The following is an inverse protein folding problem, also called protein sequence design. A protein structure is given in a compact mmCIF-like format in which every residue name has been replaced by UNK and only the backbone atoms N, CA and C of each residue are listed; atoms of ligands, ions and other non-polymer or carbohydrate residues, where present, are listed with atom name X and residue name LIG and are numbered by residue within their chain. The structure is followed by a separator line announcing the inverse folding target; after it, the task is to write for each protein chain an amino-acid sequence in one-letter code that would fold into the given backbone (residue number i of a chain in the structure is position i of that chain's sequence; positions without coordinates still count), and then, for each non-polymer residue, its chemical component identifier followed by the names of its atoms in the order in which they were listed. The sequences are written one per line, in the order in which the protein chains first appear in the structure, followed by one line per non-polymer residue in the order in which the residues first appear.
data_IF_802601366581
#
_entry.id   IF_802601366581
#
_cell.length_a   1.000
_cell.length_b   1.000
_cell.length_c   1.000
_cell.angle_alpha   90.00
_cell.angle_beta   90.00
_cell.angle_gamma   90.00
#
_symmetry.space_group_name_H-M   'P 1'
#
loop_
_entity.id
_entity.type
_entity.pdbx_description
1 polymer ?
#
# COMPACT_ATOMS: atom_id res chain seq x y z
N UNK A 1 17.47 5.86 -4.85
CA UNK A 1 17.30 7.06 -3.25
C UNK A 1 15.37 6.44 -3.68
N UNK A 2 14.84 6.28 -2.70
CA UNK A 2 13.72 6.20 -2.12
C UNK A 2 13.27 7.62 -2.71
N UNK A 3 12.31 7.68 -3.30
CA UNK A 3 11.23 9.39 -3.61
C UNK A 3 10.07 9.44 -2.92
N UNK A 4 9.80 8.74 -2.46
CA UNK A 4 8.75 9.20 -1.22
C UNK A 4 9.17 9.58 0.37
N UNK A 5 8.06 11.07 0.42
CA UNK A 5 8.17 11.50 1.38
C UNK A 5 8.35 10.64 2.58
N UNK A 6 9.10 10.51 3.84
CA UNK A 6 9.31 10.08 5.33
C UNK A 6 8.24 10.53 5.72
N UNK A 7 7.40 9.37 6.54
CA UNK A 7 6.53 9.70 7.97
C UNK A 7 6.93 9.69 8.72
N UNK A 8 6.46 10.24 9.38
CA UNK A 8 7.11 9.96 10.94
C UNK A 8 6.06 8.84 12.03
N UNK A 9 6.49 7.99 12.63
CA UNK A 9 6.12 7.06 13.31
C UNK A 9 4.57 7.30 14.36
N UNK A 10 4.33 8.59 14.95
CA UNK A 10 3.68 9.12 15.25
C UNK A 10 2.08 9.13 14.04
N UNK A 11 2.66 9.77 12.80
CA UNK A 11 1.91 9.70 11.62
C UNK A 11 1.04 7.94 10.80
N UNK A 12 2.37 7.23 11.21
CA UNK A 12 2.11 5.83 10.61
C UNK A 12 1.14 5.02 12.04
N UNK A 13 1.18 5.58 12.94
CA UNK A 13 0.19 5.06 14.43
C UNK A 13 -1.09 5.44 14.52
N UNK A 14 -1.11 7.15 14.58
CA UNK A 14 -2.41 7.81 13.86
C UNK A 14 -3.04 6.82 12.81
N UNK A 15 -2.55 6.81 11.37
CA UNK A 15 -3.11 5.99 9.93
C UNK A 15 -3.32 4.48 10.18
N UNK A 16 -2.51 3.64 11.02
CA UNK A 16 -3.24 2.79 11.68
C UNK A 16 -4.18 2.69 12.47
N UNK A 17 -4.33 3.28 13.20
CA UNK A 17 -5.80 3.41 14.05
C UNK A 17 -6.52 4.24 13.45
N UNK A 18 -6.96 5.23 12.69
CA UNK A 18 -7.88 5.39 12.00
C UNK A 18 -8.16 4.24 10.40
N UNK A 19 -7.14 3.30 10.69
CA UNK A 19 -7.21 2.90 9.12
C UNK A 19 -7.18 3.76 7.84
N UNK A 20 -6.68 4.57 7.94
CA UNK A 20 -6.57 5.44 6.83
C UNK A 20 -4.56 5.65 6.26
N UNK A 21 -4.60 5.79 5.36
CA UNK A 21 -3.05 6.69 4.27
C UNK A 21 -2.47 7.92 4.90
N UNK A 22 -1.26 7.64 5.49
CA UNK A 22 -0.43 8.95 5.77
C UNK A 22 0.11 10.08 4.81
N UNK A 23 0.17 9.43 3.65
CA UNK A 23 0.33 9.72 2.49
C UNK A 23 -1.19 10.74 1.42
N UNK A 24 -2.39 10.44 2.04
CA UNK A 24 -3.52 10.86 1.62
C UNK A 24 -3.84 12.36 2.11
N UNK A 25 -3.34 13.05 1.46
CA UNK A 25 -3.54 14.83 1.47
C UNK A 25 -4.80 15.33 1.26
N UNK A 26 -5.16 16.38 1.66
CA UNK A 26 -6.51 17.34 1.17
C UNK A 26 -7.06 17.52 -0.20
N UNK A 27 -6.09 17.24 -0.89
CA UNK A 27 -6.58 16.83 -2.56
C UNK A 27 -6.33 15.84 -2.97
N UNK A 28 -5.89 14.71 -2.59
CA UNK A 28 -5.51 13.09 -2.96
C UNK A 28 -4.41 12.71 -2.40
N UNK A 29 -4.17 11.45 -3.12
CA UNK A 29 -2.80 10.64 -2.84
C UNK A 29 -1.74 11.40 -3.25
N UNK A 30 -0.51 12.45 -2.41
CA UNK A 30 0.50 12.79 -2.57
C UNK A 30 1.62 11.97 -3.15
N UNK A 31 1.45 10.37 -3.48
CA UNK A 31 2.32 9.63 -4.08
C UNK A 31 1.28 8.65 -4.91
N UNK A 32 0.82 9.25 -5.86
CA UNK A 32 -0.29 8.49 -6.58
C UNK A 32 1.09 8.55 -7.54
N UNK A 33 1.88 8.85 -7.80
CA UNK A 33 2.54 8.79 -9.43
C UNK A 33 3.84 7.57 -8.75
N UNK A 34 4.16 7.33 -7.96
CA UNK A 34 5.25 6.49 -7.38
C UNK A 34 4.33 5.21 -7.15
N UNK A 35 3.10 5.05 -5.92
CA UNK A 35 2.52 3.96 -5.38
C UNK A 35 1.41 3.86 -5.90
N UNK A 36 0.81 3.75 -7.54
CA UNK A 36 -0.60 3.52 -7.45
C UNK A 36 -1.05 2.05 -7.27
N UNK A 37 -0.33 1.24 -7.29
CA UNK A 37 -0.38 -0.36 -7.44
C UNK A 37 -0.63 -1.21 -6.15
N UNK A 38 0.33 -0.01 -4.99
CA UNK A 38 0.20 -0.81 -3.08
C UNK A 38 -1.44 -0.46 -3.11
N UNK A 39 -1.83 0.56 -3.15
CA UNK A 39 -3.39 0.58 -2.67
C UNK A 39 -4.61 0.28 -3.45
N UNK A 40 -4.07 -0.42 -4.60
CA UNK A 40 -4.88 -1.38 -5.53
C UNK A 40 -5.25 -3.27 -4.74
N UNK A 41 -3.68 -3.03 -4.19
CA UNK A 41 -3.74 -4.57 -3.62
C UNK A 41 -4.14 -4.65 -2.38
N UNK A 42 -4.25 -3.20 -1.55
CA UNK A 42 -4.61 -3.59 -0.27
C UNK A 42 -6.24 -4.43 -0.40
N UNK A 43 -6.36 -5.19 0.46
CA UNK A 43 -7.85 -6.38 0.77
C UNK A 43 -7.97 -7.03 -0.41
N UNK A 44 -7.01 -7.07 -1.22
CA UNK A 44 -7.04 -7.85 -2.57
C UNK A 44 -6.41 -9.28 -2.64
N UNK A 45 -5.26 -8.95 -1.92
CA UNK A 45 -4.14 -9.95 -2.19
C UNK A 45 -4.14 -10.51 -0.41
N UNK A 46 -4.02 -12.17 -0.39
CA UNK A 46 -3.73 -12.15 0.87
C UNK A 46 -2.35 -12.12 1.69
N UNK A 47 -1.54 -11.13 1.23
CA UNK A 47 -0.66 -10.78 1.67
C UNK A 47 -0.80 -8.83 2.65
N UNK A 48 -1.97 -8.60 2.00
CA UNK A 48 -2.20 -7.43 2.38
C UNK A 48 -3.90 -7.16 2.54
N UNK A 49 -4.13 -8.25 3.44
CA UNK A 49 -5.80 -8.00 3.80
C UNK A 49 -6.36 -7.00 4.08
N UNK A 50 -8.18 -7.30 4.31
CA UNK A 50 -8.05 -5.50 4.71
C UNK A 50 -8.85 -6.18 6.51
N UNK A 51 -8.64 -5.31 6.97
CA UNK A 51 -9.12 -5.47 8.81
C UNK A 51 -10.35 -6.05 8.99
N UNK A 52 -11.14 -5.63 8.25
CA UNK A 52 -12.33 -5.86 8.35
C UNK A 52 -12.80 -7.02 7.93
N UNK A 53 -11.97 -7.74 7.29
CA UNK A 53 -12.24 -9.31 6.83
C UNK A 53 -12.88 -9.08 5.44
N UNK A 54 -12.87 -8.15 4.83
CA UNK A 54 -13.84 -7.80 3.50
C UNK A 54 -12.82 -8.05 2.31
N UNK A 55 -13.09 -8.84 1.50
CA UNK A 55 -12.19 -9.69 -0.12
C UNK A 55 -13.34 -9.56 -1.06
N UNK A 56 -12.72 -9.64 -2.00
CA UNK A 56 -13.14 -9.98 -3.30
C UNK A 56 -13.83 -11.60 -3.51
N UNK A 57 -14.87 -11.66 -4.69
CA UNK A 57 -15.05 -13.26 -4.33
C UNK A 57 -13.51 -14.20 -5.52
N UNK A 58 -12.87 -13.24 -5.97
CA UNK A 58 -11.30 -13.32 -6.89
C UNK A 58 -10.68 -12.57 -6.18
N UNK A 59 -9.46 -13.55 -5.71
CA UNK A 59 -8.77 -12.53 -5.44
C UNK A 59 -7.60 -12.25 -6.45
N UNK A 60 -6.64 -11.93 -6.33
CA UNK A 60 -5.03 -11.39 -7.03
C UNK A 60 -4.66 -12.80 -7.51
N UNK A 61 -4.67 -13.06 -8.74
CA UNK A 61 -4.23 -13.97 -9.00
C UNK A 61 -2.84 -14.67 -8.29
N UNK A 62 -2.30 -15.79 -7.80
CA UNK A 62 -0.92 -15.66 -6.95
C UNK A 62 0.22 -15.20 -7.97
N UNK A 63 0.44 -15.63 -8.99
CA UNK A 63 1.85 -15.08 -9.79
C UNK A 63 1.73 -14.04 -9.83
N UNK A 64 0.28 -13.29 -10.59
CA UNK A 64 0.59 -11.43 -10.46
C UNK A 64 0.78 -11.10 -9.32
N UNK A 65 0.77 -11.56 -7.85
CA UNK A 65 1.18 -10.97 -6.76
C UNK A 65 2.35 -10.95 -6.60
N UNK A 66 2.76 -12.38 -6.59
CA UNK A 66 4.43 -12.69 -6.94
C UNK A 66 5.08 -11.52 -7.18
N UNK A 67 4.73 -11.19 -8.87
CA UNK A 67 5.48 -10.64 -9.78
C UNK A 67 5.15 -9.32 -9.02
N UNK A 68 4.16 -8.45 -8.56
CA UNK A 68 4.31 -7.10 -8.49
C UNK A 68 5.36 -6.71 -7.15
N UNK A 69 4.95 -7.97 -5.97
CA UNK A 69 5.80 -8.34 -4.67
C UNK A 69 7.68 -7.98 -5.32
N UNK A 70 7.72 -8.91 -6.16
CA UNK A 70 9.03 -8.55 -7.14
C UNK A 70 9.52 -7.40 -7.82
N UNK A 71 8.53 -6.46 -8.52
CA UNK A 71 8.99 -5.48 -8.96
C UNK A 71 8.57 -4.02 -7.87
N UNK A 72 8.14 -4.03 -6.58
CA UNK A 72 8.63 -3.01 -5.63
C UNK A 72 9.78 -3.19 -4.66
N UNK A 73 10.23 -4.37 -4.39
CA UNK A 73 11.35 -5.36 -4.21
C UNK A 73 12.30 -4.26 -4.97
N UNK A 74 12.64 -4.72 -6.37
CA UNK A 74 13.60 -4.27 -6.82
C UNK A 74 13.85 -2.50 -7.35
N UNK A 75 12.37 -2.10 -7.44
CA UNK A 75 12.17 -0.66 -7.79
C UNK A 75 12.57 0.27 -6.07
N UNK A 76 12.58 -0.80 -5.16
CA UNK A 76 12.25 0.76 -3.67
C UNK A 76 11.14 1.43 -3.65
N UNK A 77 10.04 0.56 -3.97
CA UNK A 77 8.62 1.54 -3.17
C UNK A 77 8.66 1.07 -1.84
N UNK A 78 9.95 2.13 -1.02
CA UNK A 78 9.77 1.02 0.26
C UNK A 78 9.01 1.06 1.44
N UNK A 79 8.45 0.01 1.77
CA UNK A 79 8.30 0.00 2.78
C UNK A 79 8.83 0.09 3.89
N UNK A 80 9.35 0.92 4.57
CA UNK A 80 10.11 0.85 5.50
C UNK A 80 9.48 1.15 6.70
#
# INVERSE_FOLDING_TARGET
MSRLPVKSDAEHEAALTDLSCPHLGSQGCQVYAERPLICRLFGTTPRLPCPNGNRPEEMVDPEIDRQIQRFFVETRHVLV
#
